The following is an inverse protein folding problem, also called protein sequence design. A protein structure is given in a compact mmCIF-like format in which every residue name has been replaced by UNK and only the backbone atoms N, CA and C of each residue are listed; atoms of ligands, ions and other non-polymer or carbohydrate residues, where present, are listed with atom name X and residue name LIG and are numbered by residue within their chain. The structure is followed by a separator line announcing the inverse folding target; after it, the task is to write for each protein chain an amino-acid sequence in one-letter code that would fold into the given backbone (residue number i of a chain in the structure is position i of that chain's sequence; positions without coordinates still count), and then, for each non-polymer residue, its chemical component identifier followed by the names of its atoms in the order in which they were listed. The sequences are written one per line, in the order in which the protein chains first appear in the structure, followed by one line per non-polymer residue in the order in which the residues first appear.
data_IF_992745608761
#
_entry.id   IF_992745608761
#
_cell.length_a   1.000
_cell.length_b   1.000
_cell.length_c   1.000
_cell.angle_alpha   90.00
_cell.angle_beta   90.00
_cell.angle_gamma   90.00
#
_symmetry.space_group_name_H-M   'P 1'
#
loop_
_entity.id
_entity.type
_entity.pdbx_description
1 polymer ?
#
# COMPACT_ATOMS: atom_id res chain seq x y z
N UNK A 1 -16.05 25.78 3.10
CA UNK A 1 -15.23 25.18 1.78
C UNK A 1 -15.75 25.13 0.85
N UNK A 2 -14.20 25.35 -0.25
CA UNK A 2 -14.31 26.14 -1.90
C UNK A 2 -14.41 24.00 -2.12
N UNK A 3 -14.86 24.72 -3.48
CA UNK A 3 -15.34 23.08 -4.45
C UNK A 3 -14.26 22.56 -4.81
N UNK A 4 -12.62 23.37 -4.46
CA UNK A 4 -11.51 22.44 -4.60
C UNK A 4 -10.88 21.45 -3.01
N UNK A 5 -11.27 22.18 -2.28
CA UNK A 5 -11.35 21.70 -0.85
C UNK A 5 -12.12 20.37 -0.54
N UNK A 6 -12.86 20.28 -1.33
CA UNK A 6 -14.14 19.22 -1.14
C UNK A 6 -13.77 18.26 -1.87
N UNK A 7 -13.42 18.41 -3.43
CA UNK A 7 -12.72 17.19 -3.85
C UNK A 7 -11.58 17.17 -3.42
N UNK A 8 -10.30 17.55 -2.47
CA UNK A 8 -9.29 16.74 -1.67
C UNK A 8 -9.62 15.83 -0.88
N UNK A 9 -10.96 16.46 -0.06
CA UNK A 9 -11.34 15.26 1.25
C UNK A 9 -12.29 14.19 0.16
N UNK A 10 -13.10 14.25 -0.87
CA UNK A 10 -13.61 13.28 -1.14
C UNK A 10 -12.53 12.15 -1.61
N UNK A 11 -11.03 12.87 -2.20
CA UNK A 11 -9.84 12.31 -2.63
C UNK A 11 -8.98 11.39 -1.65
N UNK A 12 -8.78 11.70 -0.61
CA UNK A 12 -8.98 11.58 0.59
C UNK A 12 -9.55 10.25 1.15
N UNK A 13 -10.50 10.38 1.68
CA UNK A 13 -11.87 9.19 1.64
C UNK A 13 -11.66 8.23 0.51
N UNK A 14 -11.66 8.20 -0.72
CA UNK A 14 -11.38 7.41 -1.45
C UNK A 14 -9.71 6.43 -1.09
N UNK A 15 -9.40 6.91 -0.77
CA UNK A 15 -7.44 6.52 -0.69
C UNK A 15 -7.68 5.79 0.58
N UNK A 16 -7.91 6.23 1.30
CA UNK A 16 -8.22 5.94 2.32
C UNK A 16 -9.19 4.45 2.54
N UNK A 17 -10.58 4.28 1.84
CA UNK A 17 -11.24 3.21 1.15
C UNK A 17 -9.80 2.15 0.63
N UNK A 18 -9.73 2.51 -0.35
CA UNK A 18 -8.85 1.60 -1.02
C UNK A 18 -7.58 1.03 0.00
N UNK A 19 -6.77 1.77 0.84
CA UNK A 19 -6.31 1.35 2.30
C UNK A 19 -6.48 0.29 2.95
N UNK A 20 -7.28 0.44 3.35
CA UNK A 20 -8.64 -0.48 3.84
C UNK A 20 -8.95 -1.97 3.28
N UNK A 21 -9.43 -1.47 2.17
CA UNK A 21 -9.38 -2.84 1.39
C UNK A 21 -8.66 -3.72 0.73
N UNK A 22 -6.99 -3.03 0.20
CA UNK A 22 -6.04 -3.90 0.62
C UNK A 22 -5.51 -4.27 1.58
N UNK A 23 -5.47 -3.63 2.81
CA UNK A 23 -5.08 -4.17 3.61
C UNK A 23 -5.95 -5.46 4.48
N UNK A 24 -7.48 -5.31 4.00
CA UNK A 24 -8.40 -6.66 4.18
C UNK A 24 -7.77 -7.93 3.43
N UNK A 25 -7.61 -7.27 1.85
CA UNK A 25 -7.13 -8.21 1.29
C UNK A 25 -5.96 -8.81 1.59
N UNK A 26 -4.73 -8.37 2.34
CA UNK A 26 -3.17 -9.17 2.26
C UNK A 26 -3.83 -9.98 3.50
N UNK A 27 -4.48 -9.10 4.55
CA UNK A 27 -4.70 -10.11 5.67
C UNK A 27 -5.27 -11.26 5.51
N UNK A 28 -5.84 -11.11 4.57
CA UNK A 28 -6.70 -12.76 3.88
C UNK A 28 -6.02 -13.62 3.42
N UNK A 29 -4.96 -12.90 2.34
CA UNK A 29 -3.99 -13.52 1.79
C UNK A 29 -2.64 -14.07 2.73
N UNK A 30 -2.72 -13.69 3.60
CA UNK A 30 -1.23 -13.88 4.72
C UNK A 30 -2.41 -15.20 5.38
N UNK A 31 -3.39 -15.00 5.93
CA UNK A 31 -4.33 -16.29 6.22
C UNK A 31 -4.26 -17.72 5.81
N UNK A 32 -4.25 -17.27 4.81
CA UNK A 32 -4.70 -18.65 3.77
C UNK A 32 -3.19 -19.29 2.68
N UNK A 33 -2.43 -18.53 2.99
CA UNK A 33 -0.82 -19.43 2.41
C UNK A 33 -0.27 -19.84 3.21
N UNK A 34 -0.22 -20.79 2.93
CA UNK A 34 0.85 -22.09 3.57
C UNK A 34 1.94 -21.57 3.76
N UNK A 35 2.64 -21.48 2.50
CA UNK A 35 4.25 -20.97 2.49
C UNK A 35 4.74 -19.75 3.63
N UNK A 36 5.46 -20.39 4.12
CA UNK A 36 5.90 -19.28 5.47
C UNK A 36 6.82 -17.64 4.74
N UNK A 37 7.69 -17.97 3.49
CA UNK A 37 7.89 -16.66 3.05
C UNK A 37 6.44 -16.01 2.26
N UNK A 38 5.84 -16.48 1.90
CA UNK A 38 4.20 -15.73 1.23
C UNK A 38 3.80 -15.35 2.26
N UNK A 39 3.46 -16.10 3.58
CA UNK A 39 3.28 -15.37 4.77
C UNK A 39 3.48 -14.06 5.09
N UNK A 40 5.11 -14.46 5.01
CA UNK A 40 5.96 -13.18 5.47
C UNK A 40 5.92 -11.71 4.90
N UNK A 41 5.29 -11.92 3.34
CA UNK A 41 5.46 -11.02 2.57
C UNK A 41 4.19 -10.44 2.53
N UNK A 42 2.87 -11.61 2.92
CA UNK A 42 1.05 -11.03 2.45
C UNK A 42 0.98 -9.78 4.11
N UNK A 43 2.02 -10.85 5.41
CA UNK A 43 2.21 -10.17 6.44
C UNK A 43 2.52 -8.46 6.66
N UNK A 44 4.02 -8.28 5.99
CA UNK A 44 4.52 -7.03 5.67
C UNK A 44 3.62 -5.82 5.03
N UNK A 45 2.94 -6.68 3.88
CA UNK A 45 2.36 -5.72 3.07
C UNK A 45 1.35 -4.83 3.70
N UNK A 46 0.27 -6.25 4.07
CA UNK A 46 -1.18 -5.89 4.86
C UNK A 46 -0.37 -4.58 6.45
N UNK A 47 0.88 -4.82 6.73
CA UNK A 47 0.96 -3.74 7.75
C UNK A 47 1.29 -2.71 7.41
N UNK A 48 1.90 -2.25 6.39
CA UNK A 48 1.90 -1.23 5.54
C UNK A 48 0.86 -0.25 5.15
N UNK A 49 -0.14 -1.30 4.31
CA UNK A 49 -1.82 -0.48 4.02
C UNK A 49 -2.12 -0.13 5.61
N UNK A 50 -2.22 -0.59 6.53
CA UNK A 50 -2.49 -0.08 7.96
C UNK A 50 -2.07 1.01 8.25
N UNK A 51 -0.94 1.20 7.75
CA UNK A 51 0.01 2.61 8.09
C UNK A 51 -0.20 3.44 7.13
N UNK A 52 -0.58 3.49 6.05
CA UNK A 52 -1.31 4.46 5.21
C UNK A 52 -2.26 4.89 5.25
N UNK A 53 -3.31 3.89 5.83
CA UNK A 53 -4.57 4.03 5.80
C UNK A 53 -4.48 5.05 7.07
N UNK A 54 -3.83 4.96 8.36
CA UNK A 54 -3.69 5.57 9.73
C UNK A 54 -3.71 6.84 9.29
N UNK A 55 -2.44 7.19 8.17
CA UNK A 55 -1.75 9.02 7.70
C UNK A 55 -3.07 8.99 7.01
N UNK A 56 -3.38 8.83 6.05
CA UNK A 56 -4.43 9.10 5.25
C UNK A 56 -5.76 9.98 6.78
N UNK A 57 -6.05 8.76 7.24
CA UNK A 57 -7.12 9.02 8.31
C UNK A 57 -6.68 10.39 8.86
N UNK A 58 -5.26 10.23 9.47
CA UNK A 58 -4.89 11.66 10.38
C UNK A 58 -4.89 12.61 9.63
N UNK A 59 -4.48 13.09 8.31
CA UNK A 59 -4.12 13.80 7.74
C UNK A 59 -6.05 14.12 6.88
N UNK A 60 -7.22 13.62 6.51
CA UNK A 60 -8.07 14.01 6.39
C UNK A 60 -8.73 14.62 8.06
N UNK A 61 -8.55 13.96 9.03
CA UNK A 61 -8.84 14.99 10.25
C UNK A 61 -7.94 16.52 10.82
N UNK A 62 -7.09 16.61 10.21
CA UNK A 62 -6.28 17.66 10.42
C UNK A 62 -6.94 18.72 9.38
N UNK A 63 -6.92 18.22 7.80
CA UNK A 63 -7.87 19.26 6.67
C UNK A 63 -9.30 19.73 7.40
N UNK A 64 -9.98 18.34 7.59
CA UNK A 64 -11.94 19.07 7.97
C UNK A 64 -11.83 20.17 8.79
N UNK A 65 -10.68 19.90 10.39
CA UNK A 65 -10.55 21.01 11.07
C UNK A 65 -10.07 21.94 10.47
N UNK A 66 -9.86 22.54 9.33
CA UNK A 66 -9.34 23.80 8.94
C UNK A 66 -7.77 23.68 9.17
N UNK A 67 -7.15 22.21 9.34
CA UNK A 67 -5.44 22.25 9.59
C UNK A 67 -4.86 22.72 8.60
N UNK A 68 -3.36 21.82 8.65
CA UNK A 68 -2.73 21.73 7.79
C UNK A 68 -2.00 20.49 7.20
N UNK A 69 -1.11 20.23 5.96
CA UNK A 69 -0.62 18.91 5.68
C UNK A 69 0.04 18.22 6.45
N UNK A 70 -0.13 17.15 6.93
CA UNK A 70 0.72 16.39 7.72
C UNK A 70 2.31 15.96 7.13
N UNK A 71 3.06 16.11 7.41
CA UNK A 71 4.25 15.64 7.06
C UNK A 71 4.56 14.07 7.57
N UNK A 72 5.34 13.34 6.13
CA UNK A 72 4.77 11.69 6.04
C UNK A 72 6.24 11.82 5.62
N UNK A 73 7.77 10.94 6.26
CA UNK A 73 8.60 10.59 6.03
C UNK A 73 8.52 9.71 5.32
N UNK A 74 7.61 8.75 5.43
CA UNK A 74 7.41 7.33 4.85
C UNK A 74 7.43 6.57 6.19
N UNK A 75 6.70 5.21 6.09
CA UNK A 75 7.01 3.92 6.83
C UNK A 75 8.31 3.43 7.06
N UNK A 76 7.88 3.04 8.93
CA UNK A 76 9.47 2.42 9.15
C UNK A 76 9.22 0.93 9.17
N UNK A 77 7.92 0.40 7.95
CA UNK A 77 7.38 -0.92 8.46
C UNK A 77 8.51 -1.93 7.55
N UNK A 78 9.34 -2.23 7.57
CA UNK A 78 10.78 -3.19 6.91
C UNK A 78 10.16 -4.51 6.87
N UNK A 79 10.15 -5.30 5.72
CA UNK A 79 10.16 -6.66 5.32
C UNK A 79 11.07 -7.32 6.22
N UNK A 80 10.81 -8.38 7.07
CA UNK A 80 11.96 -8.91 7.93
C UNK A 80 12.65 -9.72 7.17
N UNK A 81 14.24 -10.08 7.68
CA UNK A 81 14.52 -11.13 6.78
C UNK A 81 14.03 -12.42 6.14
N UNK A 82 14.64 -12.72 4.90
CA UNK A 82 14.15 -14.70 5.51
C UNK A 82 14.97 -15.03 6.33
N UNK A 83 14.13 -15.87 7.15
CA UNK A 83 14.20 -17.03 7.83
C UNK A 83 15.01 -18.25 7.23
N UNK A 84 15.49 -19.57 7.95
CA UNK A 84 15.61 -20.70 7.29
C UNK A 84 14.42 -21.67 6.85
N UNK A 85 13.62 -21.03 6.85
CA UNK A 85 12.32 -22.05 6.36
C UNK A 85 12.13 -22.22 5.11
N UNK A 86 13.72 -22.97 4.47
CA UNK A 86 13.76 -22.77 2.77
C UNK A 86 13.51 -24.16 2.74
N UNK A 87 11.80 -24.54 2.08
CA UNK A 87 11.63 -26.03 1.42
C UNK A 87 10.37 -25.88 1.00
N UNK A 88 9.42 -25.35 1.26
CA UNK A 88 8.00 -25.26 0.73
C UNK A 88 7.66 -24.26 -0.16
N UNK A 89 7.10 -24.96 -1.58
CA UNK A 89 7.01 -24.34 -2.85
C UNK A 89 5.80 -23.30 -2.66
N UNK A 90 5.68 -22.12 -4.01
CA UNK A 90 4.65 -21.43 -3.50
C UNK A 90 3.48 -22.66 -4.10
N UNK A 91 2.29 -22.81 -3.32
CA UNK A 91 1.21 -23.32 -4.52
C UNK A 91 0.29 -22.38 -5.79
N UNK A 92 -0.22 -23.25 -6.06
CA UNK A 92 -1.15 -22.20 -7.26
C UNK A 92 -2.02 -20.75 -6.84
N UNK A 93 -2.58 -21.59 -5.46
CA UNK A 93 -3.25 -20.01 -5.04
C UNK A 93 -2.53 -19.19 -4.05
N UNK A 94 -1.30 -19.14 -3.90
CA UNK A 94 0.08 -18.28 -3.79
C UNK A 94 0.17 -17.32 -4.40
N UNK A 95 0.62 -18.28 -5.91
CA UNK A 95 1.24 -17.33 -7.01
C UNK A 95 -0.37 -16.76 -7.64
N UNK A 96 -1.15 -17.09 -7.46
CA UNK A 96 -2.66 -16.15 -8.07
C UNK A 96 -2.53 -15.22 -7.17
N UNK A 97 -2.78 -15.61 -5.65
CA UNK A 97 -2.90 -13.95 -4.91
C UNK A 97 -1.29 -13.10 -5.23
N UNK A 98 -0.63 -13.55 -5.34
CA UNK A 98 0.39 -12.21 -5.41
C UNK A 98 0.50 -11.59 -6.73
N UNK A 99 -0.12 -12.99 -7.89
CA UNK A 99 -0.71 -11.71 -9.19
C UNK A 99 -1.51 -10.81 -8.86
N UNK A 100 -2.72 -11.12 -8.19
CA UNK A 100 -3.44 -9.95 -7.96
C UNK A 100 -2.86 -9.10 -6.90
N UNK A 101 -2.33 -9.37 -6.11
CA UNK A 101 -1.36 -8.28 -5.51
C UNK A 101 -0.81 -7.24 -6.27
N UNK A 102 -0.11 -8.06 -7.41
CA UNK A 102 0.41 -6.96 -8.23
C UNK A 102 -0.16 -5.94 -8.83
N UNK A 103 -1.21 -6.15 -9.26
CA UNK A 103 -2.11 -5.78 -10.03
C UNK A 103 -2.80 -4.68 -9.15
N UNK A 104 -3.23 -4.63 -7.54
CA UNK A 104 -3.95 -4.06 -6.84
C UNK A 104 -2.41 -3.03 -6.49
N UNK A 105 -1.23 -3.39 -6.20
CA UNK A 105 -0.52 -2.29 -6.17
C UNK A 105 0.02 -1.08 -7.53
N UNK A 106 -0.50 -1.40 -8.73
CA UNK A 106 -0.63 -0.60 -9.54
C UNK A 106 -1.37 0.22 -9.74
N UNK A 107 -2.95 -0.37 -9.23
CA UNK A 107 -4.41 0.75 -9.17
C UNK A 107 -3.60 1.37 -7.76
N UNK A 108 -2.92 1.33 -7.04
CA UNK A 108 -2.57 1.95 -6.13
C UNK A 108 -1.77 3.54 -6.50
N UNK A 109 -0.89 2.73 -7.16
CA UNK A 109 0.38 3.88 -7.71
C UNK A 109 -0.97 4.87 -8.53
N UNK A 110 -1.14 4.27 -9.42
CA UNK A 110 -1.54 5.32 -10.88
C UNK A 110 -2.78 5.66 -10.18
N UNK A 111 -3.49 5.84 -8.96
CA UNK A 111 -4.18 6.54 -7.82
C UNK A 111 -3.35 7.51 -7.19
N UNK A 112 -2.41 7.38 -6.85
CA UNK A 112 -1.60 8.48 -6.22
C UNK A 112 -1.20 9.18 -7.48
N UNK A 113 -0.56 8.81 -8.51
CA UNK A 113 -0.11 9.61 -9.62
C UNK A 113 -1.60 10.78 -10.05
N UNK A 114 -2.68 9.99 -9.83
CA UNK A 114 -4.19 10.99 -9.84
C UNK A 114 -4.23 11.94 -9.35
N UNK A 115 -4.20 11.59 -7.63
CA UNK A 115 -4.06 12.47 -6.91
C UNK A 115 -3.13 13.44 -6.32
N UNK A 116 -1.96 13.03 -7.16
CA UNK A 116 -0.87 14.36 -7.09
C UNK A 116 -0.74 15.59 -8.40
N UNK A 117 -1.59 15.04 -9.06
CA UNK A 117 -2.05 16.09 -10.21
C UNK A 117 -3.16 16.99 -10.14
N UNK A 118 -3.97 16.52 -8.73
CA UNK A 118 -5.25 17.19 -8.08
C UNK A 118 -4.53 17.94 -7.26
N UNK A 119 -3.42 17.91 -6.44
CA UNK A 119 -2.55 18.63 -4.85
C UNK A 119 -1.62 19.64 -5.78
N UNK A 120 -2.01 20.55 -5.07
CA UNK A 120 -1.38 21.53 -5.35
C UNK A 120 -0.57 22.52 -4.06
N UNK A 121 -0.34 21.59 -3.28
CA UNK A 121 -0.21 22.54 -1.94
C UNK A 121 1.12 21.45 -1.69
N UNK A 122 2.54 22.11 -1.16
CA UNK A 122 3.66 21.57 -1.32
C UNK A 122 3.82 20.47 -0.26
N UNK A 123 3.42 20.48 0.54
CA UNK A 123 3.34 19.23 1.77
C UNK A 123 2.32 18.33 1.16
N UNK A 124 1.19 18.56 0.81
CA UNK A 124 0.18 17.50 0.62
C UNK A 124 0.93 16.60 -0.62
N UNK A 125 1.68 17.34 -1.72
CA UNK A 125 2.44 16.62 -2.66
C UNK A 125 3.28 15.73 -2.19
N UNK A 126 4.04 16.19 -1.42
CA UNK A 126 5.31 15.52 -0.54
C UNK A 126 5.12 14.10 0.44
N UNK A 127 3.70 14.33 0.57
CA UNK A 127 2.78 13.25 1.39
C UNK A 127 2.64 12.23 0.64
N UNK A 128 1.85 12.61 -0.66
CA UNK A 128 1.43 11.41 -1.37
C UNK A 128 2.52 11.00 -2.46
N UNK A 129 3.55 11.80 -2.47
CA UNK A 129 4.62 11.13 -3.12
C UNK A 129 5.08 9.84 -1.86
N UNK A 130 5.36 10.11 -0.98
CA UNK A 130 6.39 9.20 -0.20
C UNK A 130 5.24 7.89 -0.27
N UNK A 131 3.85 8.07 0.14
CA UNK A 131 2.79 6.92 -0.20
C UNK A 131 3.19 6.06 -1.47
N UNK A 132 3.06 7.10 -2.63
CA UNK A 132 3.42 6.37 -3.94
C UNK A 132 4.42 5.94 -4.00
N UNK A 133 5.75 6.22 -3.43
CA UNK A 133 6.98 5.47 -3.57
C UNK A 133 6.97 4.02 -2.55
N UNK A 134 6.13 4.00 -1.54
CA UNK A 134 6.08 2.82 -0.60
C UNK A 134 4.99 1.71 -1.69
N UNK A 135 4.10 2.19 -2.55
CA UNK A 135 3.64 1.21 -3.38
C UNK A 135 4.30 1.09 -4.73
N UNK A 136 5.59 1.22 -4.89
CA UNK A 136 6.64 1.36 -6.07
C UNK A 136 7.50 -0.01 -5.61
N UNK A 137 7.45 0.27 -3.90
CA UNK A 137 8.50 -1.18 -3.57
C UNK A 137 7.86 -1.91 -3.12
N UNK A 138 6.59 -1.79 -2.59
CA UNK A 138 5.40 -3.33 -2.87
C UNK A 138 5.55 -3.85 -4.22
N UNK A 139 4.84 -3.64 -5.29
CA UNK A 139 5.37 -4.21 -6.63
C UNK A 139 6.64 -4.23 -6.86
N UNK A 140 7.87 -3.53 -6.69
CA UNK A 140 8.78 -4.48 -6.30
C UNK A 140 8.98 -5.41 -6.35
N UNK A 141 9.20 -5.61 -4.67
CA UNK A 141 8.90 -7.15 -3.63
C UNK A 141 8.29 -8.05 -4.78
N UNK A 142 7.10 -7.74 -5.01
CA UNK A 142 5.92 -8.77 -5.42
C UNK A 142 6.47 -9.28 -6.51
N UNK A 143 6.83 -8.21 -7.52
CA UNK A 143 7.27 -8.73 -8.72
C UNK A 143 8.61 -9.72 -8.89
N UNK A 144 9.48 -8.94 -8.41
CA UNK A 144 10.62 -9.94 -7.54
C UNK A 144 10.47 -11.55 -7.14
N UNK A 145 9.41 -11.58 -6.42
CA UNK A 145 9.02 -12.91 -5.96
C UNK A 145 8.31 -13.41 -7.04
N UNK A 146 7.22 -13.34 -7.09
CA UNK A 146 7.07 -13.80 -9.31
C UNK A 146 8.12 -14.60 -9.67
N UNK A 147 8.86 -13.82 -10.43
CA UNK A 147 9.81 -13.78 -11.17
C UNK A 147 10.88 -14.89 -10.32
N UNK A 148 11.01 -14.93 -8.97
CA UNK A 148 11.56 -16.19 -8.92
C UNK A 148 10.80 -17.23 -8.26
N UNK A 149 9.52 -17.36 -8.31
CA UNK A 149 8.48 -18.47 -8.84
C UNK A 149 8.63 -19.13 -9.54
N UNK A 150 8.44 -17.99 -11.80
CA UNK A 150 8.40 -17.97 -12.32
C UNK A 150 9.51 -19.46 -12.98
N UNK A 151 10.75 -18.67 -12.52
CA UNK A 151 11.73 -18.94 -13.27
C UNK A 151 12.33 -20.48 -12.51
N UNK A 152 11.76 -20.90 -11.68
CA UNK A 152 12.23 -22.22 -11.02
C UNK A 152 11.22 -23.68 -11.16
#
# INVERSE_FOLDING_TARGET
MSEAGKTVMDALMRGMEIEKETFDFYTRAEQKTFNPEGKRVFRWLAKSEESHYLKLSELYKTLDQGGHWVFYGGSTITLEPQGDEAGVGFDTSDIEALRLAMDVEKKGIAYFDELLTQTTDPDGRSMIESLRREEEEHLRVISEKLRQIEDN
#
